data_IF_606530391749
#
_entry.id   IF_606530391749
#
_cell.length_a   1.000
_cell.length_b   1.000
_cell.length_c   1.000
_cell.angle_alpha   90.00
_cell.angle_beta   90.00
_cell.angle_gamma   90.00
#
_symmetry.space_group_name_H-M   'P 1'
#
loop_
_entity.id
_entity.type
_entity.pdbx_description
1 polymer ?
#
# COMPACT_ATOMS: atom_id res chain seq x y z
N UNK A 1 -4.49 27.70 -4.15
CA UNK A 1 -4.87 25.97 -4.01
C UNK A 1 -3.79 25.42 -3.67
N UNK A 2 -3.26 24.83 -2.19
CA UNK A 2 -2.37 24.54 -2.32
C UNK A 2 -1.98 22.55 -2.05
N UNK A 3 -2.48 22.09 -3.37
CA UNK A 3 -2.95 21.15 -3.27
C UNK A 3 -3.11 20.22 -4.43
N UNK A 4 -1.28 20.94 -5.00
CA UNK A 4 -0.50 20.39 -6.09
C UNK A 4 0.12 18.92 -5.38
N UNK A 5 -0.22 18.01 -6.38
CA UNK A 5 0.81 16.90 -5.61
C UNK A 5 0.23 15.60 -4.85
N UNK A 6 -1.39 16.05 -4.48
CA UNK A 6 -2.10 15.22 -4.41
C UNK A 6 -1.62 13.34 -5.29
N UNK A 7 -0.97 12.77 -4.77
CA UNK A 7 -0.38 11.43 -5.62
C UNK A 7 -1.64 10.37 -5.27
N UNK A 8 -2.02 10.65 -3.66
CA UNK A 8 -2.68 9.90 -2.85
C UNK A 8 -4.44 9.67 -3.80
N UNK A 9 -5.00 10.85 -4.35
CA UNK A 9 -6.24 10.54 -5.06
C UNK A 9 -5.87 9.95 -6.80
N UNK A 10 -4.65 9.89 -7.28
CA UNK A 10 -4.29 9.42 -8.81
C UNK A 10 -5.20 8.15 -8.66
N UNK A 11 -6.08 8.03 -9.59
CA UNK A 11 -7.06 6.66 -10.18
C UNK A 11 -5.85 5.55 -10.78
N UNK A 12 -5.71 4.48 -9.93
CA UNK A 12 -4.86 3.30 -9.99
C UNK A 12 -5.46 1.74 -10.67
N UNK A 13 -6.96 2.36 -9.37
CA UNK A 13 -7.87 0.44 -9.77
C UNK A 13 -9.13 1.37 -10.41
N UNK A 14 -9.02 1.52 -12.00
CA UNK A 14 -10.67 1.87 -12.36
C UNK A 14 -11.56 1.50 -11.79
N UNK A 15 -11.47 -0.11 -11.21
CA UNK A 15 -12.89 -0.76 -10.61
C UNK A 15 -12.74 -0.56 -9.14
N UNK A 16 -11.74 0.03 -8.59
CA UNK A 16 -11.49 -0.27 -6.83
C UNK A 16 -12.70 0.68 -6.39
N UNK A 17 -12.21 0.53 -4.47
CA UNK A 17 -12.87 1.19 -3.74
C UNK A 17 -13.26 2.72 -4.19
N UNK A 18 -14.51 2.92 -3.54
CA UNK A 18 -14.59 4.16 -3.22
C UNK A 18 -14.09 5.12 -2.59
N UNK A 19 -12.86 5.89 -2.75
CA UNK A 19 -12.35 7.25 -1.99
C UNK A 19 -12.96 8.35 -1.42
N UNK A 20 -12.62 8.95 -0.04
CA UNK A 20 -13.29 9.86 0.46
C UNK A 20 -13.42 10.97 -0.62
N UNK A 21 -12.70 11.14 -1.22
CA UNK A 21 -12.79 12.41 -2.04
C UNK A 21 -14.01 12.36 -3.01
N UNK A 22 -14.76 11.34 -3.29
CA UNK A 22 -15.31 11.24 -4.31
C UNK A 22 -15.62 10.24 -5.24
N UNK A 23 -14.01 10.29 -5.96
CA UNK A 23 -13.64 9.09 -7.30
C UNK A 23 -13.45 8.04 -6.68
N UNK A 24 -14.02 7.00 -7.27
CA UNK A 24 -13.11 5.17 -6.76
C UNK A 24 -11.93 5.01 -7.92
N UNK A 25 -11.37 4.54 -7.03
CA UNK A 25 -9.91 3.22 -7.06
C UNK A 25 -8.16 3.94 -7.25
N UNK A 26 -8.78 5.57 -5.86
CA UNK A 26 -7.09 6.49 -6.00
C UNK A 26 -6.36 5.54 -4.73
N UNK A 27 -5.39 5.57 -5.10
CA UNK A 27 -3.85 4.82 -4.46
C UNK A 27 -4.17 4.73 -3.37
N UNK A 28 -4.80 6.43 -2.44
CA UNK A 28 -5.01 6.08 -1.00
C UNK A 28 -5.89 4.71 -0.28
N UNK A 29 -6.86 4.32 -1.28
CA UNK A 29 -7.68 3.25 -1.12
C UNK A 29 -7.09 1.82 -1.15
N UNK A 30 -6.16 1.75 -1.70
CA UNK A 30 -4.99 0.55 -1.38
C UNK A 30 -3.68 0.80 -0.52
N UNK A 31 -3.00 2.08 -0.53
CA UNK A 31 -1.61 2.19 -0.16
C UNK A 31 -1.83 2.68 1.27
N UNK A 32 -2.81 3.43 2.09
CA UNK A 32 -3.35 4.08 3.57
C UNK A 32 -3.26 3.06 4.11
N UNK A 33 -2.77 2.97 5.51
CA UNK A 33 -2.46 2.15 6.79
C UNK A 33 -3.85 1.06 6.71
N UNK A 34 -4.78 2.01 6.83
CA UNK A 34 -6.30 1.55 7.16
C UNK A 34 -6.85 0.50 5.66
N UNK A 35 -6.89 0.97 5.08
CA UNK A 35 -7.15 0.53 3.81
C UNK A 35 -6.13 -1.16 3.67
N UNK A 36 -4.83 -1.36 4.11
CA UNK A 36 -4.05 -2.40 4.65
C UNK A 36 -4.30 -3.45 5.37
N UNK A 37 -4.71 -2.38 6.43
CA UNK A 37 -5.14 -3.39 7.72
C UNK A 37 -6.70 -3.86 7.25
N UNK A 38 -7.07 -3.20 7.05
CA UNK A 38 -8.74 -3.83 6.17
C UNK A 38 -8.52 -4.81 5.47
N UNK A 39 -7.60 -4.89 4.57
CA UNK A 39 -7.77 -5.79 3.36
C UNK A 39 -6.90 -7.04 4.10
N UNK A 40 -5.91 -7.32 4.79
CA UNK A 40 -5.44 -8.49 5.82
C UNK A 40 -6.64 -8.82 6.41
N UNK A 41 -6.99 -8.18 7.10
CA UNK A 41 -8.26 -8.18 8.47
C UNK A 41 -9.28 -9.57 7.59
N UNK A 42 -9.71 -8.82 6.41
CA UNK A 42 -10.74 -9.62 5.53
C UNK A 42 -10.03 -10.47 5.07
N UNK A 43 -9.10 -10.90 4.55
CA UNK A 43 -8.41 -11.86 4.06
C UNK A 43 -8.70 -13.49 5.34
N UNK A 44 -8.16 -12.81 6.82
CA UNK A 44 -8.00 -13.56 8.03
C UNK A 44 -9.50 -13.83 8.09
N UNK A 45 -10.54 -13.27 7.93
CA UNK A 45 -11.68 -13.62 8.19
C UNK A 45 -12.62 -14.43 7.30
N UNK A 46 -11.81 -14.73 6.11
CA UNK A 46 -12.42 -15.52 5.29
C UNK A 46 -11.30 -16.98 5.08
N UNK A 47 -10.17 -17.22 6.48
CA UNK A 47 -10.04 -18.48 6.50
C UNK A 47 -8.41 -18.31 6.32
N UNK A 48 -7.93 -17.29 5.27
CA UNK A 48 -6.18 -17.39 4.66
C UNK A 48 -5.46 -17.48 6.14
N UNK A 49 -4.74 -18.20 6.21
CA UNK A 49 -3.71 -18.37 7.30
C UNK A 49 -2.77 -17.42 6.97
N UNK A 50 -2.27 -17.04 8.16
CA UNK A 50 -1.10 -15.85 8.44
C UNK A 50 -0.40 -16.03 9.89
N UNK A 51 0.80 -15.80 10.12
CA UNK A 51 1.02 -15.13 11.10
C UNK A 51 0.52 -13.53 12.28
N UNK A 52 -0.05 -12.69 11.30
CA UNK A 52 -1.18 -11.71 11.81
C UNK A 52 -1.86 -12.43 12.60
N UNK A 53 -2.21 -11.76 13.53
CA UNK A 53 -3.73 -12.26 14.67
C UNK A 53 -4.55 -11.20 13.72
N UNK A 54 -5.69 -11.95 14.20
CA UNK A 54 -6.87 -11.34 14.02
C UNK A 54 -7.13 -10.12 15.33
N UNK A 55 -6.61 -10.09 16.32
CA UNK A 55 -6.61 -9.30 17.39
C UNK A 55 -6.04 -7.90 17.43
N UNK A 56 -4.94 -8.40 16.66
CA UNK A 56 -3.64 -7.10 16.30
C UNK A 56 -3.45 -7.14 14.96
N UNK A 57 -4.38 -6.56 13.99
CA UNK A 57 -4.31 -6.08 12.85
C UNK A 57 -3.51 -4.89 12.58
N UNK A 58 -2.66 -4.72 12.78
CA UNK A 58 -1.54 -3.05 12.60
C UNK A 58 -0.82 -3.09 11.46
N UNK A 59 -0.97 -2.05 10.94
CA UNK A 59 0.62 -2.05 9.70
C UNK A 59 1.62 -2.71 10.24
N UNK A 60 2.15 -1.96 11.60
CA UNK A 60 3.24 -2.75 11.87
C UNK A 60 3.27 -4.06 12.24
N UNK A 61 2.43 -4.74 12.69
CA UNK A 61 2.29 -6.35 12.72
C UNK A 61 1.90 -6.68 11.35
N UNK A 62 1.36 -5.98 10.48
CA UNK A 62 1.99 -6.59 8.60
C UNK A 62 2.92 -6.64 8.19
N UNK A 63 4.12 -5.45 8.40
CA UNK A 63 5.26 -5.24 8.42
C UNK A 63 5.77 -6.28 8.59
N UNK A 64 5.97 -6.51 10.15
CA UNK A 64 7.10 -7.86 10.92
C UNK A 64 6.44 -8.82 10.34
N UNK A 65 5.63 -8.88 10.11
CA UNK A 65 4.99 -10.47 9.87
C UNK A 65 5.95 -10.54 8.05
N UNK A 66 5.21 -9.77 7.15
CA UNK A 66 5.98 -9.65 5.94
C UNK A 66 7.03 -9.92 5.58
N UNK A 67 8.20 -9.02 6.62
CA UNK A 67 9.62 -9.08 6.44
C UNK A 67 10.26 -10.77 7.20
N UNK A 68 9.15 -11.30 7.72
CA UNK A 68 9.48 -12.89 8.04
C UNK A 68 9.05 -13.83 7.38
N UNK A 69 8.66 -14.00 5.93
CA UNK A 69 8.32 -14.30 5.30
C UNK A 69 6.62 -14.82 5.74
N UNK A 70 5.94 -14.53 6.03
CA UNK A 70 4.21 -14.57 5.90
C UNK A 70 3.70 -14.10 4.84
N UNK A 71 3.22 -15.54 3.92
CA UNK A 71 2.98 -14.95 2.51
C UNK A 71 2.05 -14.31 2.57
N UNK A 72 0.45 -14.18 3.10
CA UNK A 72 -0.31 -13.19 3.14
C UNK A 72 0.29 -11.53 3.34
N UNK A 73 0.66 -11.64 4.38
CA UNK A 73 1.39 -10.34 4.48
C UNK A 73 2.31 -9.96 3.52
N UNK A 74 3.29 -10.44 2.86
CA UNK A 74 3.74 -10.08 1.60
C UNK A 74 3.18 -9.73 0.67
N UNK A 75 2.39 -10.92 0.32
CA UNK A 75 0.80 -10.29 -0.89
C UNK A 75 0.37 -9.37 -1.13
N UNK A 76 -0.20 -8.92 0.51
CA UNK A 76 -0.68 -7.73 0.44
C UNK A 76 0.18 -6.40 0.60
N UNK A 77 1.43 -6.66 0.98
CA UNK A 77 2.58 -5.32 1.04
C UNK A 77 2.75 -5.10 -0.58
N UNK A 78 3.40 -6.66 -1.06
CA UNK A 78 3.76 -6.30 -2.75
C UNK A 78 2.64 -5.49 -3.75
N UNK A 79 1.23 -6.38 -3.22
CA UNK A 79 0.10 -5.23 -3.86
C UNK A 79 0.24 -3.70 -3.46
N UNK A 80 0.66 -3.20 -2.57
CA UNK A 80 0.99 -1.75 -2.23
C UNK A 80 2.21 -0.85 -3.22
N UNK A 81 3.26 -1.63 -2.89
CA UNK A 81 4.52 -1.45 -3.70
C UNK A 81 3.98 -1.54 -5.44
N UNK A 82 3.37 -2.24 -5.71
CA UNK A 82 3.37 -2.28 -7.05
C UNK A 82 2.22 -1.02 -7.78
N UNK A 83 1.49 -0.67 -7.06
CA UNK A 83 0.71 0.62 -7.27
C UNK A 83 1.32 1.35 -6.79
N UNK A 84 2.27 1.78 -5.56
CA UNK A 84 3.19 2.77 -5.64
C UNK A 84 3.85 2.85 -6.72
N UNK A 85 5.03 2.01 -7.03
CA UNK A 85 5.79 1.87 -8.42
C UNK A 85 4.91 2.72 -9.55
N UNK A 86 3.63 2.44 -10.05
CA UNK A 86 2.91 2.60 -11.35
C UNK A 86 2.80 4.01 -10.44
N UNK A 87 2.29 4.91 -9.77
CA UNK A 87 2.31 6.33 -9.28
C UNK A 87 3.84 7.28 -9.26
N UNK A 88 4.80 6.36 -8.88
CA UNK A 88 6.17 6.96 -8.26
C UNK A 88 6.51 7.04 -9.73
N UNK A 89 6.54 5.97 -10.99
CA UNK A 89 6.81 6.59 -12.58
C UNK A 89 5.69 7.55 -13.36
N UNK A 90 4.70 7.53 -12.79
CA UNK A 90 3.87 8.66 -13.75
C UNK A 90 4.56 9.92 -12.91
N UNK A 91 5.00 10.09 -11.63
CA UNK A 91 5.59 11.74 -10.89
C UNK A 91 7.28 11.73 -11.89
N UNK A 92 8.22 10.37 -11.47
CA UNK A 92 9.27 10.17 -12.90
C UNK A 92 9.24 10.96 -13.82
N UNK A 93 8.17 10.63 -14.88
CA UNK A 93 8.12 11.20 -15.81
C UNK A 93 7.15 12.69 -16.09
N UNK A 94 6.31 13.05 -15.16
CA UNK A 94 6.03 14.28 -15.28
C UNK A 94 7.29 15.70 -14.75
N UNK A 95 8.10 15.21 -13.65
CA UNK A 95 8.75 16.15 -12.56
C UNK A 95 10.44 15.52 -13.10
N UNK A 96 10.83 14.51 -13.86
CA UNK A 96 12.22 14.23 -13.19
C UNK A 96 12.67 14.71 -12.39
N UNK A 97 12.78 13.88 -11.00
CA UNK A 97 13.00 14.64 -10.13
C UNK A 97 14.51 14.15 -9.45
N UNK A 98 15.57 14.18 -9.08
CA UNK A 98 16.66 13.52 -8.53
C UNK A 98 16.58 12.58 -7.18
N UNK A 99 15.42 12.30 -6.63
CA UNK A 99 15.39 11.75 -5.66
C UNK A 99 13.56 11.42 -5.60
N UNK A 100 13.64 10.51 -4.97
CA UNK A 100 12.05 9.88 -4.54
C UNK A 100 12.49 9.31 -3.09
N UNK A 101 11.98 9.87 -2.30
CA UNK A 101 11.73 9.66 -0.76
C UNK A 101 10.55 9.30 -0.35
N UNK A 102 10.37 7.96 0.19
CA UNK A 102 9.30 6.97 1.09
C UNK A 102 9.16 7.02 2.03
N UNK A 103 8.19 7.36 3.14
CA UNK A 103 7.94 7.79 4.44
C UNK A 103 6.69 7.32 4.73
N UNK A 104 6.47 6.53 5.99
CA UNK A 104 5.33 6.09 6.79
C UNK A 104 5.99 4.96 7.25
N UNK A 105 5.11 4.12 8.12
CA UNK A 105 4.86 2.98 8.90
C UNK A 105 5.08 1.71 7.84
N UNK A 106 4.91 1.89 6.63
CA UNK A 106 5.14 0.57 5.60
C UNK A 106 6.21 0.53 5.13
N UNK A 107 7.24 1.12 5.71
CA UNK A 107 8.73 1.17 4.90
C UNK A 107 9.30 0.63 6.50
N UNK A 108 8.57 -0.05 7.50
CA UNK A 108 9.31 -1.32 8.43
C UNK A 108 9.19 -2.65 7.62
N UNK A 109 8.29 -2.73 6.13
CA UNK A 109 8.33 -4.07 5.50
C UNK A 109 8.97 -3.55 4.34
N UNK A 110 10.78 -3.22 4.06
CA UNK A 110 11.55 -2.56 3.33
C UNK A 110 11.58 -3.71 2.19
N UNK A 111 11.97 -4.87 2.84
CA UNK A 111 12.50 -6.22 2.15
C UNK A 111 11.31 -6.62 1.13
N UNK A 112 10.43 -6.04 1.56
CA UNK A 112 9.09 -6.84 0.45
C UNK A 112 8.69 -5.24 -0.19
N UNK A 113 8.98 -4.95 0.61
CA UNK A 113 8.14 -3.01 -0.10
C UNK A 113 8.78 -2.47 -1.60
N UNK A 114 10.48 -2.79 -0.90
CA UNK A 114 11.41 -2.01 -1.96
C UNK A 114 10.98 -2.95 -3.21
N UNK A 115 11.44 -3.99 -3.46
CA UNK A 115 11.50 -4.68 -4.63
C UNK A 115 10.59 -4.62 -5.21
N UNK A 116 9.04 -4.74 -4.73
CA UNK A 116 7.77 -4.46 -5.57
C UNK A 116 7.60 -3.36 -6.37
N UNK A 117 7.99 -1.89 -5.42
CA UNK A 117 8.56 -0.60 -6.23
C UNK A 117 9.09 -0.70 -7.49
N UNK A 118 10.41 -1.04 -7.36
CA UNK A 118 10.97 -1.41 -8.83
C UNK A 118 10.76 -1.93 -9.96
#
# INVERSE_FOLDING_TARGET
>A
NGNVGEIGHIQVEPLGERCHCGNFGCLETIAANAAIEQRVLNLLKQGYQSRVPLDDCTIKTICKAANKGDSLASEVIEYVGRHLGKTIAIAINLFNPQKIVIAGEITEADKVLLPAIE
#
